data_IF_976672705209
#
_entry.id   IF_976672705209
#
_cell.length_a   1.000
_cell.length_b   1.000
_cell.length_c   1.000
_cell.angle_alpha   90.00
_cell.angle_beta   90.00
_cell.angle_gamma   90.00
#
_symmetry.space_group_name_H-M   'P 1'
#
loop_
_entity.id
_entity.type
_entity.pdbx_description
1 polymer ?
#
# COMPACT_ATOMS: atom_id res chain seq x y z
N UNK A 1 -26.08 -14.77 1.63
CA UNK A 1 -24.71 -14.98 1.35
C UNK A 1 -24.09 -14.51 2.17
N UNK A 2 -23.91 -14.24 3.32
CA UNK A 2 -23.27 -13.29 3.81
C UNK A 2 -21.54 -13.27 3.48
N UNK A 3 -20.95 -12.08 2.45
CA UNK A 3 -20.20 -12.19 2.21
C UNK A 3 -18.61 -11.98 3.45
N UNK A 4 -18.20 -13.11 3.89
CA UNK A 4 -17.36 -12.72 4.55
C UNK A 4 -16.55 -11.61 4.95
N UNK A 5 -16.66 -10.51 6.06
CA UNK A 5 -15.85 -9.41 5.92
C UNK A 5 -14.62 -9.44 5.73
N UNK A 6 -13.79 -8.89 4.67
CA UNK A 6 -11.99 -9.16 4.26
C UNK A 6 -11.54 -8.90 5.74
N UNK A 7 -11.10 -9.26 6.45
CA UNK A 7 -9.67 -8.91 7.19
C UNK A 7 -8.46 -8.10 7.06
N UNK A 8 -8.22 -6.67 7.39
CA UNK A 8 -7.71 -5.79 6.62
C UNK A 8 -5.97 -6.50 7.40
N UNK A 9 -4.90 -6.77 6.71
CA UNK A 9 -3.45 -7.42 7.04
C UNK A 9 -2.80 -5.57 7.65
N UNK A 10 -2.37 -6.10 8.48
CA UNK A 10 -1.52 -4.95 9.40
C UNK A 10 0.32 -5.47 8.88
N UNK A 11 1.35 -4.99 8.69
CA UNK A 11 2.87 -5.22 8.60
C UNK A 11 3.48 -5.80 10.03
N UNK A 12 3.90 -7.07 9.51
CA UNK A 12 4.48 -8.02 10.47
C UNK A 12 5.80 -8.28 10.54
N UNK A 13 6.23 -8.13 11.77
CA UNK A 13 7.60 -8.51 11.42
C UNK A 13 8.56 -7.32 11.69
N UNK A 14 7.83 -6.17 11.81
CA UNK A 14 8.17 -4.39 12.13
C UNK A 14 7.97 -4.12 13.63
N UNK A 15 9.27 -3.96 14.18
CA UNK A 15 9.47 -2.51 15.37
C UNK A 15 8.17 -1.70 14.95
N UNK A 16 9.28 -0.40 14.26
CA UNK A 16 8.70 0.82 13.60
C UNK A 16 8.92 0.94 12.14
N UNK A 17 8.02 2.29 11.96
CA UNK A 17 8.22 2.68 11.04
C UNK A 17 8.44 4.44 11.01
N UNK A 18 9.32 4.82 10.25
CA UNK A 18 9.13 6.22 10.13
C UNK A 18 8.80 6.60 8.51
N UNK A 19 7.46 7.56 9.08
CA UNK A 19 7.05 7.93 7.88
C UNK A 19 7.11 10.03 7.42
N UNK A 20 7.01 10.32 6.24
CA UNK A 20 6.68 11.73 6.04
C UNK A 20 5.67 12.23 5.21
N UNK A 21 4.88 13.01 5.68
CA UNK A 21 3.56 12.94 5.19
C UNK A 21 3.28 14.53 5.23
N UNK A 22 2.89 15.01 3.49
CA UNK A 22 2.08 16.40 3.69
C UNK A 22 1.15 16.14 4.33
N UNK A 23 0.67 17.60 4.49
CA UNK A 23 -0.72 18.08 5.54
C UNK A 23 -1.84 17.58 4.54
N UNK A 24 -2.15 17.38 3.38
CA UNK A 24 -3.03 17.17 3.06
C UNK A 24 -3.05 15.31 2.88
N UNK A 25 -2.09 14.69 2.75
CA UNK A 25 -1.76 13.33 2.84
C UNK A 25 -2.37 12.71 4.28
N UNK A 26 -2.32 13.14 5.19
CA UNK A 26 -1.96 13.41 6.99
C UNK A 26 -3.93 13.82 7.00
N UNK A 27 -4.26 14.59 6.47
CA UNK A 27 -5.48 14.95 6.46
C UNK A 27 -6.43 13.79 5.69
N UNK A 28 -5.92 12.78 4.67
CA UNK A 28 -6.88 11.81 4.25
C UNK A 28 -6.87 10.62 4.93
N UNK A 29 -5.33 10.26 5.43
CA UNK A 29 -5.44 9.16 6.88
C UNK A 29 -5.74 9.47 7.68
N UNK A 30 -6.62 10.56 8.36
CA UNK A 30 -7.51 10.54 9.30
C UNK A 30 -8.91 10.72 9.03
N UNK A 31 -8.90 10.63 7.90
CA UNK A 31 -10.55 9.73 7.66
C UNK A 31 -10.84 8.90 7.49
N UNK A 32 -12.09 8.62 6.82
CA UNK A 32 -12.54 7.29 5.79
C UNK A 32 -12.80 7.54 4.73
N UNK A 33 -12.49 5.99 4.26
CA UNK A 33 -13.56 5.46 2.70
C UNK A 33 -14.34 4.79 3.24
N UNK A 34 -15.96 5.02 2.31
CA UNK A 34 -16.69 3.93 2.29
C UNK A 34 -16.78 3.00 1.11
N UNK A 35 -17.08 1.83 1.46
CA UNK A 35 -17.38 1.18 0.39
C UNK A 35 -18.41 0.94 -0.63
N UNK A 36 -18.78 -0.08 -1.26
CA UNK A 36 -20.48 0.11 -1.84
C UNK A 36 -21.29 -0.81 -1.65
N UNK A 37 -21.13 -0.62 -0.29
CA UNK A 37 -22.30 -1.11 0.64
C UNK A 37 -22.31 0.02 1.62
N UNK A 38 -22.04 1.13 1.35
CA UNK A 38 -22.17 1.89 2.90
C UNK A 38 -21.55 2.38 3.71
N UNK A 39 -20.09 0.86 3.76
CA UNK A 39 -19.60 0.97 5.13
C UNK A 39 -18.29 1.49 5.05
N UNK A 40 -18.10 2.44 6.22
CA UNK A 40 -16.81 2.98 6.45
C UNK A 40 -15.34 2.71 6.97
N UNK A 41 -14.03 2.45 6.24
CA UNK A 41 -13.19 2.06 6.39
C UNK A 41 -12.19 3.36 7.12
N UNK A 42 -11.26 2.88 7.90
CA UNK A 42 -10.41 4.00 8.38
C UNK A 42 -9.25 4.35 7.17
N UNK A 43 -9.00 5.37 6.61
CA UNK A 43 -7.62 5.17 6.25
C UNK A 43 -6.67 4.69 6.56
N UNK A 44 -6.36 5.11 7.27
CA UNK A 44 -4.70 4.65 8.13
C UNK A 44 -4.65 2.67 7.67
N UNK A 45 -6.17 2.19 8.16
CA UNK A 45 -6.33 0.51 7.69
C UNK A 45 -6.44 0.81 6.29
N UNK A 46 -6.89 0.93 5.59
CA UNK A 46 -6.30 0.51 4.10
C UNK A 46 -4.80 1.19 3.67
N UNK A 47 -4.33 1.98 4.63
CA UNK A 47 -2.62 2.22 3.99
C UNK A 47 -2.34 1.37 4.68
N UNK A 48 -2.69 0.74 5.53
CA UNK A 48 -1.77 -0.46 6.39
C UNK A 48 -1.73 -1.63 5.60
N UNK A 49 -3.06 -1.84 5.10
CA UNK A 49 -3.25 -3.24 4.21
C UNK A 49 -2.51 -3.28 3.18
N UNK A 50 -1.85 -2.12 2.37
CA UNK A 50 -1.04 -1.92 1.56
C UNK A 50 0.62 -1.86 1.77
N UNK A 51 0.59 -1.37 2.86
CA UNK A 51 2.03 -1.79 3.50
C UNK A 51 2.27 -3.05 3.84
N UNK A 52 1.52 -3.56 4.88
CA UNK A 52 1.06 -5.45 4.84
C UNK A 52 1.98 -5.98 4.02
N UNK A 53 1.60 -5.78 2.25
CA UNK A 53 1.82 -6.37 1.62
C UNK A 53 3.76 -5.85 0.68
N UNK A 54 4.31 -4.96 1.61
CA UNK A 54 5.43 -4.67 0.85
C UNK A 54 6.24 -5.54 1.85
N UNK A 55 7.58 -5.73 0.88
CA UNK A 55 8.59 -6.95 1.10
C UNK A 55 9.76 -6.22 1.60
N UNK A 56 10.07 -6.97 2.94
CA UNK A 56 11.10 -6.13 3.76
C UNK A 56 12.70 -6.81 3.48
N UNK A 57 12.55 -7.27 2.43
CA UNK A 57 13.88 -7.82 1.76
C UNK A 57 13.33 -8.43 0.81
N UNK A 58 14.93 -8.23 -0.23
CA UNK A 58 14.22 -8.75 -1.74
C UNK A 58 13.76 -10.40 -1.82
N UNK A 59 13.06 -10.25 -2.44
CA UNK A 59 12.34 -11.62 -2.61
C UNK A 59 11.25 -11.71 -3.89
N UNK A 60 10.97 -13.39 -4.43
CA UNK A 60 10.51 -13.42 -5.22
C UNK A 60 8.27 -13.17 -4.47
N UNK A 61 7.92 -12.76 -5.19
CA UNK A 61 6.29 -12.82 -4.77
C UNK A 61 5.88 -13.64 -5.26
N UNK A 62 4.96 -14.31 -4.63
CA UNK A 62 4.62 -15.59 -4.97
C UNK A 62 3.13 -15.59 -5.05
N UNK A 63 2.44 -14.63 -4.69
CA UNK A 63 1.10 -14.64 -4.64
C UNK A 63 0.11 -14.04 -6.09
N UNK A 64 0.98 -14.33 -7.19
CA UNK A 64 0.33 -14.21 -8.68
C UNK A 64 0.83 -15.34 -9.33
N UNK A 65 0.25 -15.43 -10.81
CA UNK A 65 0.48 -16.49 -11.35
C UNK A 65 1.93 -16.66 -12.17
N UNK A 66 2.88 -15.31 -12.40
CA UNK A 66 4.22 -15.06 -12.48
C UNK A 66 4.41 -14.99 -11.47
N UNK A 67 5.71 -15.26 -10.64
CA UNK A 67 6.72 -14.96 -9.84
C UNK A 67 7.15 -13.47 -9.74
N UNK A 68 6.99 -12.78 -9.01
CA UNK A 68 8.21 -11.31 -9.66
C UNK A 68 8.83 -11.05 -8.81
N UNK A 69 10.37 -10.44 -8.98
CA UNK A 69 11.13 -10.37 -7.79
C UNK A 69 11.05 -8.87 -7.37
N UNK A 70 10.49 -8.70 -6.73
CA UNK A 70 10.35 -7.38 -5.73
C UNK A 70 12.00 -6.94 -5.16
N UNK A 71 11.96 -5.84 -4.83
CA UNK A 71 13.04 -5.35 -4.28
C UNK A 71 12.61 -4.50 -2.77
N UNK A 72 13.25 -4.74 -1.51
CA UNK A 72 13.17 -4.14 -0.42
C UNK A 72 11.85 -2.99 -0.39
N UNK A 73 10.81 -2.92 0.15
CA UNK A 73 9.82 -1.46 -0.02
C UNK A 73 9.14 -1.44 -1.49
N UNK A 74 9.12 -2.23 -1.86
CA UNK A 74 7.99 -3.02 -3.47
C UNK A 74 6.74 -3.56 -2.21
N UNK A 75 5.74 -3.28 -3.23
CA UNK A 75 4.43 -4.32 -3.01
C UNK A 75 4.29 -4.69 -4.07
N UNK A 76 3.64 -5.94 -4.52
CA UNK A 76 2.86 -6.24 -5.97
C UNK A 76 1.85 -6.18 -5.30
N UNK A 77 0.58 -5.83 -6.53
CA UNK A 77 -0.74 -5.50 -6.33
C UNK A 77 -1.50 -5.58 -7.20
N UNK A 78 -2.96 -6.45 -7.10
CA UNK A 78 -4.15 -6.28 -8.09
C UNK A 78 -5.20 -5.49 -8.22
N UNK A 79 -5.74 -5.06 -8.71
CA UNK A 79 -6.79 -3.85 -8.90
C UNK A 79 -8.03 -4.74 -8.81
N UNK A 80 -7.97 -5.80 -8.89
CA UNK A 80 -8.86 -6.93 -9.09
C UNK A 80 -9.59 -7.40 -7.49
N UNK A 81 -8.02 -7.81 -6.95
CA UNK A 81 -7.76 -8.53 -5.68
C UNK A 81 -8.32 -7.44 -4.59
N UNK A 82 -7.68 -6.07 -4.76
CA UNK A 82 -8.59 -5.21 -3.88
C UNK A 82 -9.55 -4.75 -3.99
N UNK A 83 -10.52 -4.80 -5.26
CA UNK A 83 -11.87 -4.76 -5.61
C UNK A 83 -12.95 -6.03 -4.77
N UNK A 84 -12.25 -6.91 -4.48
CA UNK A 84 -12.83 -8.25 -4.21
C UNK A 84 -12.90 -7.71 -2.20
N UNK A 85 -11.02 -7.67 -2.31
CA UNK A 85 -11.22 -7.79 -0.46
C UNK A 85 -11.51 -5.98 0.22
N UNK A 86 -11.83 -5.24 -0.44
CA UNK A 86 -12.23 -4.03 0.09
C UNK A 86 -13.57 -3.10 -0.13
N UNK A 87 -14.30 -4.57 -1.16
CA UNK A 87 -15.84 -4.81 -1.44
C UNK A 87 -15.75 -2.96 -2.32
N UNK A 88 -15.01 -2.39 -2.74
CA UNK A 88 -14.76 -1.40 -3.67
C UNK A 88 -14.82 -2.02 -4.89
N UNK A 89 -15.84 -1.59 -6.42
CA UNK A 89 -15.79 -1.66 -7.74
C UNK A 89 -13.96 -1.00 -8.29
N UNK A 90 -13.50 -1.67 -9.39
CA UNK A 90 -12.49 -1.46 -9.81
C UNK A 90 -12.26 0.07 -10.35
N UNK A 91 -13.44 0.46 -10.35
CA UNK A 91 -13.11 1.65 -10.77
C UNK A 91 -12.54 2.90 -9.85
N UNK A 92 -13.67 2.12 -8.37
CA UNK A 92 -13.24 3.51 -7.28
C UNK A 92 -11.52 2.84 -7.10
N UNK A 93 -11.30 1.38 -7.05
CA UNK A 93 -10.03 1.24 -6.65
C UNK A 93 -8.79 1.92 -6.80
N UNK A 94 -8.92 1.87 -8.60
CA UNK A 94 -7.98 2.99 -9.30
C UNK A 94 -8.38 4.35 -8.92
N UNK A 95 -9.24 4.80 -8.48
CA UNK A 95 -9.32 6.23 -8.17
C UNK A 95 -8.73 6.44 -7.03
N UNK A 96 -8.93 5.42 -6.02
CA UNK A 96 -8.40 5.55 -4.54
C UNK A 96 -6.51 5.38 -4.71
N UNK A 97 -6.33 4.79 -5.69
CA UNK A 97 -4.72 4.46 -5.71
C UNK A 97 -4.26 5.92 -6.79
N UNK A 98 -4.59 6.39 -7.28
CA UNK A 98 -4.33 7.34 -8.26
C UNK A 98 -4.25 8.85 -6.75
N UNK A 99 -5.59 8.65 -6.24
CA UNK A 99 -5.24 9.79 -4.91
C UNK A 99 -4.34 10.07 -4.30
N UNK A 100 -4.05 8.58 -3.99
CA UNK A 100 -2.91 7.91 -2.64
C UNK A 100 -1.31 8.47 -3.47
N UNK A 101 -1.33 8.15 -4.82
CA UNK A 101 -0.01 8.74 -5.58
C UNK A 101 0.06 10.27 -5.43
N UNK A 102 -0.66 10.91 -5.72
CA UNK A 102 -0.89 12.27 -5.98
C UNK A 102 -0.71 12.58 -4.44
N UNK A 103 -1.05 12.47 -3.46
CA UNK A 103 -0.92 12.84 -2.28
C UNK A 103 0.61 12.53 -1.49
N UNK A 104 1.38 11.35 -2.70
CA UNK A 104 2.97 10.72 -2.43
C UNK A 104 2.90 9.82 -1.41
N UNK A 105 1.81 9.63 -1.28
CA UNK A 105 1.57 8.22 -0.24
C UNK A 105 2.44 6.64 -0.68
N UNK A 106 2.11 6.71 -1.71
CA UNK A 106 2.34 5.34 -2.34
C UNK A 106 2.66 6.05 -3.91
N UNK A 107 3.69 5.13 -5.13
CA UNK A 107 3.87 5.49 -6.21
C UNK A 107 3.54 3.88 -6.96
N UNK A 108 2.56 3.98 -7.92
CA UNK A 108 2.03 2.66 -8.74
C UNK A 108 2.91 2.69 -10.06
N UNK A 109 3.24 2.09 -10.57
CA UNK A 109 4.01 1.04 -11.35
C UNK A 109 3.27 -0.14 -11.81
N UNK A 110 2.74 0.00 -13.63
CA UNK A 110 1.64 -0.87 -13.76
C UNK A 110 2.15 -1.30 -14.84
N UNK A 111 2.51 -2.65 -15.23
CA UNK A 111 3.07 -3.63 -16.27
C UNK A 111 2.34 -4.31 -17.22
N UNK A 112 2.39 -4.60 -18.12
CA UNK A 112 1.30 -6.18 -19.03
C UNK A 112 1.93 -7.24 -18.13
N UNK A 113 2.95 -7.26 -17.04
CA UNK A 113 3.50 -8.36 -16.54
C UNK A 113 2.67 -8.25 -14.97
N UNK A 114 3.19 -7.29 -13.73
CA UNK A 114 2.50 -6.93 -12.87
C UNK A 114 1.94 -5.68 -12.46
N UNK A 115 1.83 -5.24 -11.50
CA UNK A 115 1.35 -3.80 -10.79
C UNK A 115 2.08 -3.98 -9.51
N UNK A 116 3.02 -3.16 -9.61
CA UNK A 116 3.77 -3.04 -8.77
C UNK A 116 3.78 -1.53 -8.09
N UNK A 117 3.60 -1.61 -6.37
CA UNK A 117 3.64 -0.19 -5.54
C UNK A 117 4.82 -0.18 -4.99
N UNK A 118 5.35 1.62 -4.83
CA UNK A 118 6.22 1.43 -3.92
C UNK A 118 6.16 2.72 -2.91
N UNK A 119 6.35 3.21 -1.39
CA UNK A 119 5.79 3.83 -0.41
C UNK A 119 6.93 5.11 -0.24
N UNK A 120 6.75 6.02 -1.02
CA UNK A 120 7.60 7.01 -0.53
C UNK A 120 7.49 8.30 0.11
N UNK A 121 6.29 8.08 1.25
CA UNK A 121 6.11 8.51 2.39
C UNK A 121 7.00 7.72 3.39
N UNK A 122 7.50 6.31 3.37
CA UNK A 122 8.03 5.92 3.93
C UNK A 122 9.56 6.15 3.84
N UNK A 123 9.80 7.03 5.50
CA UNK A 123 11.32 6.91 5.13
C UNK A 123 12.57 5.40 5.17
N UNK A 124 12.00 4.95 6.61
CA UNK A 124 12.77 3.88 7.05
C UNK A 124 11.61 3.32 7.18
N UNK A 125 12.20 1.90 7.71
CA UNK A 125 11.25 0.47 8.71
C UNK A 125 12.57 -0.10 9.97
N UNK A 126 12.13 -0.42 10.87
CA UNK A 126 13.16 -1.36 11.63
C UNK A 126 12.58 -2.90 11.88
N UNK A 127 13.07 -3.69 11.86
CA UNK A 127 12.47 -5.16 11.79
C UNK A 127 12.72 -5.21 13.27
N UNK A 128 11.82 -6.75 13.85
CA UNK A 128 12.03 -6.84 14.93
C UNK A 128 13.56 -7.27 15.53
N UNK A 129 14.13 -7.90 14.43
CA UNK A 129 15.57 -8.79 14.65
C UNK A 129 16.66 -7.67 14.55
N UNK A 130 16.39 -6.63 13.77
CA UNK A 130 17.82 -6.27 12.58
C UNK A 130 17.71 -4.17 13.20
N UNK A 131 18.91 -3.99 12.23
CA UNK A 131 19.03 -2.51 12.27
C UNK A 131 17.76 -2.16 11.43
N UNK A 132 18.09 -0.44 11.57
CA UNK A 132 17.25 0.33 10.08
C UNK A 132 17.23 0.57 9.14
N UNK A 133 15.92 0.00 8.50
CA UNK A 133 16.58 -0.27 6.80
C UNK A 133 16.04 1.57 6.53
N UNK A 134 16.94 2.04 5.25
CA UNK A 134 16.47 3.01 4.45
C UNK A 134 15.38 2.77 3.48
N UNK A 135 14.56 3.41 3.23
CA UNK A 135 13.78 2.91 2.32
C UNK A 135 14.84 3.72 0.85
N UNK A 136 14.92 2.62 -0.46
CA UNK A 136 14.86 2.94 -1.40
C UNK A 136 14.40 3.80 -2.39
N UNK A 137 12.85 3.73 -2.04
CA UNK A 137 11.97 4.39 -3.02
C UNK A 137 11.80 5.64 -2.66
N UNK A 138 12.13 6.62 -1.54
CA UNK A 138 12.25 8.03 -1.88
C UNK A 138 12.10 8.70 -3.01
N UNK A 139 11.12 8.82 -3.71
CA UNK A 139 11.15 9.92 -4.59
C UNK A 139 11.10 11.68 -4.09
N UNK A 140 11.98 11.90 -4.64
CA UNK A 140 12.14 13.53 -4.25
C UNK A 140 10.94 14.09 -5.11
N UNK A 141 9.72 14.68 -4.09
CA UNK A 141 8.94 15.19 -5.05
C UNK A 141 9.82 16.73 -5.54
N UNK A 142 9.48 16.21 -7.44
CA UNK A 142 9.98 17.63 -8.18
C UNK A 142 8.71 18.16 -7.67
N UNK A 143 9.29 19.41 -6.82
CA UNK A 143 8.62 20.63 -6.62
C UNK A 143 8.07 21.29 -8.14
N UNK A 144 6.53 21.08 -8.89
CA UNK A 144 6.49 21.96 -10.04
C UNK A 144 6.49 23.38 -9.21
#
# INVERSE_FOLDING_TARGET
MDKETYSFMYPSGIASFSFRFSNRAMQWLCGTTTDDNGRETGNFTLFGDLLARMALTDSAAKGFHRPLMLSAGQAQYSEEQLSSQWNMGRKRIRNLLATLTDMGLIYTCRSRVASVMTFPCLLQWKTAEYDSISNPFIHEQREE
#
